data_IF_130954039774
#
_entry.id   IF_130954039774
#
_cell.length_a   1.000
_cell.length_b   1.000
_cell.length_c   1.000
_cell.angle_alpha   90.00
_cell.angle_beta   90.00
_cell.angle_gamma   90.00
#
_symmetry.space_group_name_H-M   'P 1'
#
loop_
_entity.id
_entity.type
_entity.pdbx_description
1 polymer ?
#
# COMPACT_ATOMS: atom_id res chain seq x y z
N UNK A 1 -16.74 15.94 4.11
CA UNK A 1 -16.08 16.86 5.17
C UNK A 1 -15.74 15.35 6.28
N UNK A 2 -14.73 15.53 6.35
CA UNK A 2 -14.21 14.45 7.24
C UNK A 2 -13.05 15.37 8.79
N UNK A 3 -14.12 14.33 10.03
CA UNK A 3 -12.99 15.24 11.45
C UNK A 3 -11.72 14.23 11.26
N UNK A 4 -11.00 14.66 11.38
CA UNK A 4 -9.25 14.10 12.27
C UNK A 4 -9.69 14.73 13.29
N UNK A 5 -8.91 13.47 13.83
CA UNK A 5 -8.64 13.88 15.90
C UNK A 5 -7.33 13.22 15.63
N UNK A 6 -6.06 13.48 15.68
CA UNK A 6 -5.04 12.82 16.10
C UNK A 6 -4.13 13.33 16.90
N UNK A 7 -3.30 12.78 17.90
CA UNK A 7 -2.00 13.21 18.30
C UNK A 7 -2.80 14.83 19.20
N UNK A 8 -3.71 14.46 19.68
CA UNK A 8 -4.57 16.01 20.59
C UNK A 8 -4.86 16.96 19.96
N UNK A 9 -4.49 16.70 18.04
CA UNK A 9 -5.08 18.22 17.39
C UNK A 9 -6.48 17.31 16.29
N UNK A 10 -7.44 18.26 16.63
CA UNK A 10 -8.62 18.37 16.05
C UNK A 10 -8.96 19.23 14.75
N UNK A 11 -9.29 18.89 13.77
CA UNK A 11 -9.61 19.83 12.37
C UNK A 11 -10.54 19.02 11.23
N UNK A 12 -11.10 19.31 10.53
CA UNK A 12 -11.44 19.22 9.32
C UNK A 12 -11.19 19.07 7.87
N UNK A 13 -11.31 18.56 7.35
CA UNK A 13 -10.74 18.55 5.66
C UNK A 13 -12.13 18.29 4.84
N UNK A 14 -12.23 19.36 3.77
CA UNK A 14 -12.66 19.05 2.88
C UNK A 14 -11.90 18.28 1.84
N UNK A 15 -12.50 16.78 1.06
CA UNK A 15 -12.17 16.29 0.15
C UNK A 15 -13.40 15.71 -0.75
N UNK A 16 -13.13 15.59 -1.74
CA UNK A 16 -14.17 15.30 -3.04
C UNK A 16 -13.79 13.68 -3.07
N UNK A 17 -12.67 13.02 -2.27
CA UNK A 17 -12.78 11.73 -2.29
C UNK A 17 -13.98 11.24 -1.49
N UNK A 18 -14.53 10.04 -1.64
CA UNK A 18 -15.41 9.15 -1.25
C UNK A 18 -14.79 8.75 0.73
N UNK A 19 -16.09 9.00 0.93
CA UNK A 19 -15.41 9.05 2.86
C UNK A 19 -14.93 7.89 3.45
N UNK A 20 -15.36 6.48 2.78
CA UNK A 20 -15.36 5.33 3.17
C UNK A 20 -13.65 5.01 2.56
N UNK A 21 -13.21 5.81 1.67
CA UNK A 21 -11.84 5.65 1.21
C UNK A 21 -11.17 6.66 2.42
N UNK A 22 -11.14 7.42 2.36
CA UNK A 22 -10.73 8.78 3.29
C UNK A 22 -10.30 7.55 4.44
N UNK A 23 -11.93 7.50 5.04
CA UNK A 23 -11.71 6.64 6.52
C UNK A 23 -10.43 5.23 7.02
N UNK A 24 -10.09 4.36 5.65
CA UNK A 24 -9.32 3.47 5.13
C UNK A 24 -8.15 4.13 5.57
N UNK A 25 -7.50 5.22 4.86
CA UNK A 25 -6.52 5.89 5.12
C UNK A 25 -6.18 6.30 6.40
N UNK A 26 -6.92 6.69 6.96
CA UNK A 26 -7.06 7.52 8.23
C UNK A 26 -6.51 6.24 9.42
N UNK A 27 -7.43 5.41 8.86
CA UNK A 27 -7.35 3.89 9.84
C UNK A 27 -5.89 3.38 9.62
N UNK A 28 -5.31 3.33 8.43
CA UNK A 28 -4.06 2.76 8.60
C UNK A 28 -3.16 4.00 9.43
N UNK A 29 -3.11 5.28 8.98
CA UNK A 29 -2.25 6.37 9.42
C UNK A 29 -2.60 5.85 11.20
N UNK A 30 -3.67 5.64 11.86
CA UNK A 30 -3.76 5.71 13.39
C UNK A 30 -2.76 4.78 13.64
N UNK A 31 -2.86 3.33 12.83
CA UNK A 31 -2.27 2.44 13.23
C UNK A 31 -0.77 2.58 13.64
N UNK A 32 -0.09 3.42 12.22
CA UNK A 32 1.04 3.50 12.20
C UNK A 32 1.65 4.77 13.13
N UNK A 33 0.61 5.76 13.93
CA UNK A 33 0.67 6.24 14.65
C UNK A 33 0.96 5.53 15.84
N UNK A 34 0.12 5.19 16.19
CA UNK A 34 -0.03 4.12 17.53
C UNK A 34 1.48 3.03 17.63
N UNK A 35 1.76 2.57 16.45
CA UNK A 35 3.18 1.50 16.83
C UNK A 35 4.55 2.87 16.98
N UNK A 36 3.82 4.25 16.51
CA UNK A 36 5.43 4.58 17.16
C UNK A 36 5.29 5.80 18.51
N UNK A 37 3.99 5.44 18.90
CA UNK A 37 3.67 5.92 20.25
C UNK A 37 4.31 4.61 21.55
N UNK A 38 4.40 3.76 20.89
CA UNK A 38 4.53 2.20 21.72
C UNK A 38 6.09 2.35 21.25
N UNK A 39 7.09 2.73 20.31
CA UNK A 39 8.18 2.33 20.20
C UNK A 39 9.19 3.39 20.13
N UNK A 40 8.90 4.40 20.60
CA UNK A 40 9.81 5.54 20.23
C UNK A 40 9.87 6.40 21.42
N UNK A 41 11.01 6.62 22.15
CA UNK A 41 10.78 7.35 23.63
C UNK A 41 10.63 8.42 23.97
N UNK A 42 10.26 9.62 22.77
CA UNK A 42 9.50 11.00 23.04
C UNK A 42 7.84 10.81 22.49
N UNK A 43 7.68 11.59 24.15
CA UNK A 43 6.51 12.12 23.79
C UNK A 43 6.01 13.45 22.95
N UNK A 44 6.78 13.84 22.43
CA UNK A 44 6.61 15.18 21.52
C UNK A 44 5.64 14.59 20.17
N UNK A 45 4.43 15.79 19.94
CA UNK A 45 3.38 14.85 19.07
C UNK A 45 3.93 14.95 17.58
N UNK A 46 4.62 16.40 17.48
CA UNK A 46 5.09 16.60 16.14
C UNK A 46 6.42 15.42 15.84
N UNK A 47 6.82 14.83 16.86
CA UNK A 47 8.08 14.17 16.38
C UNK A 47 7.48 13.08 16.21
N UNK A 48 6.38 12.46 16.80
CA UNK A 48 5.43 11.20 16.56
C UNK A 48 4.73 11.17 14.87
N UNK A 49 4.22 12.53 14.48
CA UNK A 49 3.35 12.30 13.24
C UNK A 49 4.58 12.39 12.25
N UNK A 50 5.78 12.85 12.51
CA UNK A 50 6.90 13.14 11.80
C UNK A 50 7.99 11.46 11.02
N UNK A 51 7.54 10.65 12.36
CA UNK A 51 8.55 9.57 12.55
C UNK A 51 7.31 8.82 11.55
N UNK A 52 6.14 8.73 11.99
CA UNK A 52 4.81 7.84 11.38
C UNK A 52 4.75 8.14 9.39
N UNK A 53 4.62 9.35 9.50
CA UNK A 53 4.85 9.75 7.76
C UNK A 53 6.46 9.41 7.17
N UNK A 54 7.08 9.23 7.70
CA UNK A 54 8.20 8.59 7.05
C UNK A 54 7.86 6.91 7.10
N UNK A 55 8.26 6.27 8.04
CA UNK A 55 7.48 4.75 7.81
C UNK A 55 6.34 4.39 6.91
N UNK A 56 5.30 5.14 6.52
CA UNK A 56 4.14 5.24 5.59
C UNK A 56 5.07 5.41 4.68
N UNK A 57 5.87 6.44 4.40
CA UNK A 57 6.52 6.84 2.99
C UNK A 57 7.49 5.62 2.59
N UNK A 58 8.23 5.20 3.27
CA UNK A 58 9.08 3.89 3.62
C UNK A 58 8.19 3.07 2.80
N UNK A 59 7.10 2.38 3.46
CA UNK A 59 6.03 1.01 2.72
C UNK A 59 5.96 1.60 1.61
N UNK A 60 5.68 2.83 1.23
CA UNK A 60 4.92 3.56 -0.27
C UNK A 60 6.16 2.97 -1.13
N UNK A 61 7.56 3.24 -1.24
CA UNK A 61 8.68 3.42 -1.67
C UNK A 61 9.18 1.74 -1.76
N UNK A 62 9.17 0.75 -0.95
CA UNK A 62 9.27 -0.40 -0.98
C UNK A 62 8.18 -1.19 -1.58
N UNK A 63 7.10 -0.65 -1.64
CA UNK A 63 6.01 -1.58 -2.45
C UNK A 63 5.96 -1.25 -4.04
N UNK A 64 6.67 0.30 -4.47
CA UNK A 64 7.01 0.55 -5.49
C UNK A 64 7.80 -0.31 -5.98
N UNK A 65 9.25 -0.25 -5.40
CA UNK A 65 10.39 -1.05 -6.11
C UNK A 65 10.49 -2.28 -5.75
N UNK A 66 9.38 -2.97 -5.45
CA UNK A 66 8.90 -4.65 -5.16
C UNK A 66 8.32 -4.52 -6.52
N UNK A 67 7.00 -4.06 -6.46
CA UNK A 67 6.67 -3.71 -7.83
C UNK A 67 6.98 -3.83 -9.21
N UNK A 68 8.50 -3.17 -9.02
CA UNK A 68 8.86 -2.70 -10.37
C UNK A 68 10.12 -3.66 -10.48
N UNK A 69 10.11 -4.89 -9.29
CA UNK A 69 11.58 -5.99 -9.60
C UNK A 69 11.40 -6.13 -11.31
N UNK A 70 12.14 -6.30 -11.62
CA UNK A 70 12.28 -7.19 -13.29
C UNK A 70 12.10 -9.03 -13.20
N UNK A 71 12.71 -8.80 -12.36
CA UNK A 71 12.81 -10.56 -12.04
C UNK A 71 11.37 -11.03 -11.85
N UNK A 72 10.49 -10.72 -10.50
CA UNK A 72 9.13 -11.22 -10.71
C UNK A 72 7.92 -11.20 -11.81
N UNK A 73 8.12 -9.89 -12.54
CA UNK A 73 7.87 -10.22 -14.13
C UNK A 73 7.94 -10.98 -14.86
N UNK A 74 9.02 -11.42 -14.83
CA UNK A 74 9.88 -12.08 -15.52
C UNK A 74 9.27 -13.51 -15.50
N UNK A 75 9.64 -13.75 -14.37
CA UNK A 75 8.61 -14.92 -13.51
C UNK A 75 7.72 -15.50 -13.77
N UNK A 76 6.42 -14.51 -13.80
CA UNK A 76 5.48 -14.43 -14.09
C UNK A 76 4.98 -14.29 -15.65
N UNK A 77 5.60 -13.43 -16.31
CA UNK A 77 5.51 -14.01 -18.27
C UNK A 77 6.51 -15.34 -18.59
N UNK A 78 7.38 -15.78 -17.82
CA UNK A 78 7.43 -17.04 -17.76
C UNK A 78 6.61 -17.92 -17.64
N UNK A 79 6.03 -17.99 -16.62
CA UNK A 79 4.65 -19.23 -16.19
C UNK A 79 3.73 -18.75 -17.19
N UNK A 80 3.25 -17.53 -17.49
CA UNK A 80 2.11 -17.47 -18.36
C UNK A 80 2.94 -18.26 -19.70
N UNK A 81 4.10 -17.38 -20.23
CA UNK A 81 4.29 -18.11 -21.45
C UNK A 81 4.03 -20.14 -22.08
N UNK A 82 4.76 -20.78 -20.29
CA UNK A 82 4.68 -22.14 -20.13
C UNK A 82 2.79 -22.73 -20.22
N UNK A 83 2.12 -21.66 -19.58
CA UNK A 83 1.00 -22.09 -19.41
C UNK A 83 0.29 -22.06 -20.99
N UNK A 84 0.48 -20.99 -22.03
CA UNK A 84 0.05 -20.63 -23.06
C UNK A 84 0.88 -21.51 -23.86
N UNK A 85 1.72 -22.09 -23.86
CA UNK A 85 2.36 -23.51 -24.96
C UNK A 85 2.01 -24.87 -24.06
N UNK A 86 1.07 -24.84 -22.99
CA UNK A 86 0.84 -26.09 -22.79
C UNK A 86 -0.76 -25.79 -23.47
N UNK A 87 -1.44 -25.23 -23.67
CA UNK A 87 -2.75 -25.11 -23.65
C UNK A 87 -2.66 -25.28 -25.05
N UNK A 88 -2.05 -24.53 -26.11
CA UNK A 88 -1.69 -24.63 -27.24
C UNK A 88 -1.07 -25.79 -27.77
N UNK A 89 -0.54 -27.25 -26.65
CA UNK A 89 0.10 -28.43 -27.02
C UNK A 89 -1.42 -29.06 -27.11
N UNK A 90 -1.97 -29.44 -26.35
CA UNK A 90 -3.65 -29.84 -26.17
C UNK A 90 -4.80 -29.55 -27.03
N UNK A 91 -5.05 -28.55 -27.59
CA UNK A 91 -5.66 -27.87 -28.54
C UNK A 91 -5.55 -28.61 -29.84
N UNK A 92 -6.29 -29.93 -30.40
CA UNK A 92 -6.00 -29.97 -32.01
C UNK A 92 -6.24 -28.96 -32.27
N UNK A 93 -5.50 -28.87 -33.57
CA UNK A 93 -5.75 -27.87 -34.69
C UNK A 93 -7.01 -28.03 -35.33
N UNK A 94 -7.98 -26.85 -35.76
CA UNK A 94 -8.98 -26.83 -36.17
C UNK A 94 -9.06 -27.45 -37.45
N UNK A 95 -8.95 -27.89 -38.17
CA UNK A 95 -8.92 -28.54 -39.56
C UNK A 95 -8.15 -29.80 -39.52
N UNK A 96 -8.74 -31.01 -39.45
CA UNK A 96 -8.97 -32.36 -40.43
C UNK A 96 -9.98 -32.86 -40.90
#
# INVERSE_FOLDING_TARGET
>A
MMRIDLLGTSFQIQSDEEPEYLETILDYYRERLREIEETVATRDPLKQSILAALVVTDELFRSRSRGAAPEEAGEIAEITHRLLQSIDHVLPDPES
#
